data_IF_310337148068
#
_entry.id   IF_310337148068
#
_cell.length_a   1.000
_cell.length_b   1.000
_cell.length_c   1.000
_cell.angle_alpha   90.00
_cell.angle_beta   90.00
_cell.angle_gamma   90.00
#
_symmetry.space_group_name_H-M   'P 1'
#
loop_
_entity.id
_entity.type
_entity.pdbx_description
1 polymer ?
#
# COMPACT_ATOMS: atom_id res chain seq x y z
N UNK A 1 11.21 -4.10 -5.28
CA UNK A 1 10.12 -3.41 -4.86
C UNK A 1 9.01 -4.40 -3.88
N UNK A 2 8.76 -3.60 -2.96
CA UNK A 2 7.91 -3.73 -1.64
C UNK A 2 6.56 -3.93 -2.26
N UNK A 3 5.34 -5.05 -2.09
CA UNK A 3 4.14 -4.97 -2.29
C UNK A 3 3.30 -4.83 -0.60
N UNK A 4 2.76 -4.07 -0.07
CA UNK A 4 1.86 -3.87 0.76
C UNK A 4 0.09 -3.79 0.65
N UNK A 5 -0.71 -4.31 1.30
CA UNK A 5 -2.24 -4.25 1.13
C UNK A 5 -2.82 -4.83 2.64
N UNK A 6 -3.64 -4.49 2.76
CA UNK A 6 -4.81 -4.41 3.91
C UNK A 6 -5.90 -5.23 3.37
N UNK A 7 -6.03 -6.38 4.71
CA UNK A 7 -6.88 -7.35 4.33
C UNK A 7 -8.68 -7.21 4.70
N UNK A 8 -9.27 -7.80 4.41
CA UNK A 8 -10.94 -7.78 5.47
C UNK A 8 -11.01 -7.23 6.49
N UNK A 9 -9.89 -7.57 7.26
CA UNK A 9 -9.89 -6.91 8.80
C UNK A 9 -10.07 -5.46 9.30
N UNK A 10 -9.85 -4.95 7.71
CA UNK A 10 -10.27 -3.25 8.23
C UNK A 10 -9.43 -2.85 9.05
N UNK A 11 -7.79 -3.13 9.20
CA UNK A 11 -7.26 -2.40 10.24
C UNK A 11 -7.41 -0.84 10.06
N UNK A 12 -7.75 -0.24 11.14
CA UNK A 12 -7.32 1.41 10.93
C UNK A 12 -5.76 1.81 10.76
N UNK A 13 -6.23 2.97 10.70
CA UNK A 13 -4.83 3.70 10.18
C UNK A 13 -3.72 3.94 11.00
N UNK A 14 -4.20 3.84 12.62
CA UNK A 14 -3.05 3.96 13.49
C UNK A 14 -2.24 2.36 13.91
N UNK A 15 -3.13 1.12 13.15
CA UNK A 15 -2.70 0.00 13.52
C UNK A 15 -1.77 -0.18 11.97
N UNK A 16 -2.36 0.38 10.75
CA UNK A 16 -1.29 0.35 9.76
C UNK A 16 -0.07 1.55 9.92
N UNK A 17 -0.09 1.65 10.63
CA UNK A 17 1.13 3.25 10.79
C UNK A 17 1.77 1.93 11.79
N UNK A 18 1.73 1.34 12.79
CA UNK A 18 2.30 0.18 13.43
C UNK A 18 3.04 -0.48 12.78
N UNK A 19 2.24 -1.10 11.83
CA UNK A 19 2.65 -2.40 11.14
C UNK A 19 4.19 -2.28 10.23
N UNK A 20 3.32 -0.95 9.49
CA UNK A 20 4.85 -0.37 8.57
C UNK A 20 5.96 0.11 9.21
N UNK A 21 5.34 0.92 10.51
CA UNK A 21 6.98 0.88 10.94
C UNK A 21 7.41 -0.08 11.76
N UNK A 22 7.20 -1.11 12.33
CA UNK A 22 7.24 -2.34 12.70
C UNK A 22 8.49 -3.01 11.35
N UNK A 23 8.26 -2.93 9.93
CA UNK A 23 8.66 -3.06 9.16
C UNK A 23 9.96 -2.26 8.89
N UNK A 24 9.91 -1.22 9.25
CA UNK A 24 10.88 -0.56 8.83
C UNK A 24 11.91 -0.43 10.10
N UNK A 25 11.21 -0.82 11.46
CA UNK A 25 12.44 -1.03 12.45
C UNK A 25 13.26 -2.27 12.74
N UNK A 26 12.77 -3.07 11.65
CA UNK A 26 13.77 -4.57 10.86
C UNK A 26 14.39 -3.94 9.73
N UNK A 27 14.64 -3.15 9.06
CA UNK A 27 15.49 -2.59 8.26
C UNK A 27 14.33 -2.91 6.67
N UNK A 28 13.67 -3.30 6.80
CA UNK A 28 13.01 -3.83 5.26
C UNK A 28 12.12 -2.46 4.34
N UNK A 29 12.14 -1.39 4.63
CA UNK A 29 11.54 -0.35 4.11
C UNK A 29 12.75 0.34 3.40
N UNK A 30 13.58 0.24 4.10
CA UNK A 30 14.92 0.68 3.58
C UNK A 30 15.45 0.13 2.47
N UNK A 31 15.53 -1.25 2.34
CA UNK A 31 15.66 -2.36 1.42
C UNK A 31 15.16 -1.94 -0.40
N UNK A 32 13.68 -1.49 -0.14
CA UNK A 32 13.37 -1.38 -1.47
C UNK A 32 13.07 0.23 -1.72
N UNK A 33 13.62 0.12 -3.28
CA UNK A 33 13.43 1.63 -3.66
C UNK A 33 11.55 2.31 -4.30
N UNK A 34 11.20 1.26 -4.02
CA UNK A 34 9.90 1.78 -4.16
C UNK A 34 8.68 0.46 -3.49
N UNK A 35 7.93 1.48 -2.85
CA UNK A 35 6.65 0.37 -2.34
C UNK A 35 5.33 0.70 -3.31
N UNK A 36 4.99 -0.41 -3.04
CA UNK A 36 3.25 -0.25 -3.87
C UNK A 36 2.58 -1.28 -2.63
N UNK A 37 1.39 -0.18 -3.16
CA UNK A 37 0.69 -0.40 -1.80
C UNK A 37 -1.15 -0.28 -2.63
N UNK A 38 -1.28 -1.61 -2.27
CA UNK A 38 -3.32 -1.77 -2.58
C UNK A 38 -4.23 -0.74 -2.07
N UNK A 39 -5.26 -1.14 -2.84
CA UNK A 39 -6.10 0.12 -2.45
C UNK A 39 -6.55 -0.50 -0.94
N UNK A 40 -6.86 -0.26 -0.62
CA UNK A 40 -6.97 -0.57 1.32
C UNK A 40 -8.97 -0.38 0.91
N UNK A 41 -9.39 -2.08 1.41
CA UNK A 41 -10.85 -2.20 1.22
C UNK A 41 -11.49 -1.35 2.74
N UNK A 42 -11.98 -1.04 2.24
CA UNK A 42 -12.85 0.16 3.20
C UNK A 42 -14.63 -0.13 3.08
N UNK A 43 -14.99 -1.31 3.20
CA UNK A 43 -16.30 -2.02 2.64
C UNK A 43 -16.18 -3.45 3.14
N UNK A 44 -17.10 -3.63 4.44
CA UNK A 44 -17.05 -5.61 4.32
C UNK A 44 -18.99 -5.70 4.88
N UNK A 45 -19.64 -6.75 4.21
CA UNK A 45 -20.30 -7.26 5.08
C UNK A 45 -21.57 -5.97 5.78
N UNK A 46 -20.42 -6.73 7.12
CA UNK A 46 -20.89 -5.89 8.71
C UNK A 46 -20.15 -4.70 8.46
N UNK A 47 -19.31 -3.62 8.21
CA UNK A 47 -18.87 -2.65 8.22
C UNK A 47 -18.83 -1.48 6.27
N UNK A 48 -20.12 -1.08 6.16
CA UNK A 48 -20.15 -0.45 4.92
C UNK A 48 -20.24 0.71 4.94
N UNK A 49 -18.81 1.61 4.92
CA UNK A 49 -18.52 3.02 4.69
C UNK A 49 -19.51 3.95 3.67
N UNK A 50 -20.16 4.86 3.98
CA UNK A 50 -20.37 5.62 2.71
C UNK A 50 -19.50 6.69 1.73
N UNK A 51 -19.49 6.64 0.95
CA UNK A 51 -18.72 7.02 -0.05
C UNK A 51 -17.51 8.33 0.85
N UNK A 52 -18.16 9.41 1.39
CA UNK A 52 -17.04 9.95 1.78
C UNK A 52 -16.63 9.53 3.17
N UNK A 53 -16.99 8.44 3.73
CA UNK A 53 -16.21 7.79 4.82
C UNK A 53 -15.32 7.15 4.70
N UNK A 54 -15.44 6.06 3.27
CA UNK A 54 -14.42 5.14 2.38
C UNK A 54 -13.24 6.36 1.70
N UNK A 55 -13.95 7.64 1.37
CA UNK A 55 -12.24 8.67 0.89
C UNK A 55 -11.60 8.74 1.88
N UNK A 56 -12.08 8.92 3.45
CA UNK A 56 -11.82 9.63 4.36
C UNK A 56 -10.88 8.60 5.01
N UNK A 57 -11.24 7.17 4.87
CA UNK A 57 -10.83 6.08 5.03
C UNK A 57 -9.58 5.95 4.56
N UNK A 58 -9.33 5.87 2.95
CA UNK A 58 -8.16 5.80 2.36
C UNK A 58 -7.49 6.73 1.92
N UNK A 59 -7.65 7.75 2.45
CA UNK A 59 -6.71 8.89 2.97
C UNK A 59 -5.98 8.80 4.22
N UNK A 60 -6.23 8.25 5.30
CA UNK A 60 -5.66 8.08 6.75
C UNK A 60 -4.80 6.80 6.27
N UNK A 61 -5.32 5.64 5.84
CA UNK A 61 -4.17 5.06 5.13
C UNK A 61 -3.19 5.28 4.73
N UNK A 62 -3.37 6.28 3.68
CA UNK A 62 -2.05 6.90 2.97
C UNK A 62 -1.34 7.72 3.56
N UNK A 63 -1.88 8.25 4.46
CA UNK A 63 -1.06 9.19 5.39
C UNK A 63 -0.32 8.40 6.52
N UNK A 64 -0.97 6.99 7.10
CA UNK A 64 -0.25 6.59 8.12
C UNK A 64 0.97 5.71 7.30
N UNK A 65 0.84 5.07 6.09
CA UNK A 65 1.95 4.19 5.33
C UNK A 65 3.34 5.53 4.84
N UNK A 66 2.75 6.67 4.31
CA UNK A 66 3.78 7.47 4.24
C UNK A 66 4.55 8.37 5.67
N UNK A 67 3.79 8.88 6.66
CA UNK A 67 4.55 8.67 7.94
C UNK A 67 5.23 7.65 8.30
N UNK A 68 5.04 6.69 8.55
CA UNK A 68 5.19 5.74 8.55
C UNK A 68 6.77 5.09 7.85
N UNK A 69 6.77 5.14 6.36
CA UNK A 69 7.62 5.17 5.29
C UNK A 69 9.19 6.21 5.73
N UNK A 70 8.46 7.64 6.04
CA UNK A 70 9.26 8.72 5.86
C UNK A 70 10.80 8.57 6.36
N UNK A 71 10.79 7.92 8.25
CA UNK A 71 11.95 8.08 8.53
C UNK A 71 13.16 7.36 8.25
N UNK A 72 12.74 6.23 7.73
CA UNK A 72 13.28 5.28 6.87
C UNK A 72 13.84 4.87 5.59
N UNK A 73 13.02 5.70 4.84
CA UNK A 73 12.91 5.79 3.29
C UNK A 73 12.83 7.04 2.32
N UNK A 74 12.47 8.63 2.69
CA UNK A 74 12.17 9.75 2.41
C UNK A 74 12.18 9.72 0.66
N UNK A 75 12.97 9.23 0.22
CA UNK A 75 13.41 8.87 -1.82
C UNK A 75 12.55 7.83 -1.84
N UNK A 76 11.99 7.15 -1.23
CA UNK A 76 11.06 5.30 -1.99
C UNK A 76 10.36 6.50 -2.50
N UNK A 77 9.82 5.64 -3.99
CA UNK A 77 8.67 5.90 -4.79
C UNK A 77 7.57 5.54 -4.42
N UNK A 78 6.55 5.57 -3.91
CA UNK A 78 5.73 5.02 -3.23
C UNK A 78 4.12 5.19 -4.33
N UNK A 79 3.18 3.78 -4.46
CA UNK A 79 2.87 4.03 -5.67
C UNK A 79 1.03 3.50 -4.73
N UNK A 80 -0.12 4.36 -4.68
CA UNK A 80 -0.80 3.90 -3.86
C UNK A 80 -2.15 3.20 -4.86
N UNK A 81 -3.75 3.00 -4.42
CA UNK A 81 -4.49 2.26 -5.33
C UNK A 81 -4.78 1.40 -6.34
N UNK A 82 -3.42 0.57 -6.04
CA UNK A 82 -3.24 -0.73 -7.24
C UNK A 82 -4.01 -1.72 -6.94
N UNK A 83 -4.87 -1.64 -8.00
CA UNK A 83 -5.86 -2.76 -8.07
C UNK A 83 -5.17 -3.95 -7.83
N UNK A 84 -4.83 -4.48 -6.39
CA UNK A 84 -4.40 -5.63 -6.10
C UNK A 84 -4.65 -5.74 -4.59
N UNK A 85 -4.97 -7.28 -3.60
CA UNK A 85 -4.88 -7.16 -2.63
C UNK A 85 -6.37 -7.36 -2.57
N UNK A 86 -6.80 -7.08 -1.47
CA UNK A 86 -8.49 -7.58 -1.15
C UNK A 86 -9.50 -6.52 -1.69
N UNK A 87 -9.47 -6.20 -2.58
CA UNK A 87 -10.53 -5.31 -3.40
C UNK A 87 -10.34 -5.86 -5.24
N UNK A 88 -11.66 -5.50 -5.64
CA UNK A 88 -11.48 -5.86 -6.91
C UNK A 88 -11.49 -4.42 -7.80
N UNK A 89 -10.85 -4.57 -8.94
CA UNK A 89 -10.18 -6.08 -9.51
C UNK A 89 -8.99 -6.38 -8.85
N UNK A 90 -8.36 -7.42 -8.95
CA UNK A 90 -7.15 -7.94 -8.45
C UNK A 90 -6.16 -8.38 -9.83
N UNK A 91 -5.35 -7.60 -9.93
CA UNK A 91 -3.91 -7.55 -10.99
C UNK A 91 -2.69 -8.82 -10.56
N UNK A 92 -2.51 -9.74 -10.55
CA UNK A 92 -1.68 -10.78 -10.54
C UNK A 92 -0.31 -9.90 -10.55
N UNK A 93 0.44 -9.95 -9.54
CA UNK A 93 2.07 -9.48 -9.78
C UNK A 93 2.86 -10.77 -9.38
N UNK A 94 3.87 -11.24 -10.31
CA UNK A 94 4.73 -11.96 -10.05
C UNK A 94 5.86 -11.57 -9.12
N UNK A 95 5.92 -12.79 -8.30
CA UNK A 95 7.02 -12.78 -7.41
C UNK A 95 8.02 -13.52 -7.73
N UNK A 96 9.92 -12.47 -7.55
CA UNK A 96 10.54 -12.90 -7.97
C UNK A 96 10.91 -12.35 -9.41
N UNK A 97 9.78 -11.83 -10.45
CA UNK A 97 10.23 -11.31 -11.48
C UNK A 97 10.46 -10.22 -11.69
N UNK A 98 10.94 -9.49 -12.86
CA UNK A 98 11.54 -7.95 -12.85
C UNK A 98 10.00 -6.98 -12.68
N UNK A 99 9.90 -5.81 -11.93
CA UNK A 99 8.96 -4.66 -11.81
C UNK A 99 9.74 -3.62 -12.07
N UNK A 100 9.06 -3.08 -12.67
CA UNK A 100 9.51 -1.69 -13.06
C UNK A 100 8.51 -0.41 -12.55
N UNK A 101 8.99 0.35 -11.76
CA UNK A 101 7.84 1.45 -11.27
C UNK A 101 8.31 3.17 -11.57
N UNK A 102 7.87 3.51 -12.81
CA UNK A 102 8.07 4.59 -12.84
C UNK A 102 6.90 5.74 -13.01
N UNK A 103 7.76 6.65 -12.04
CA UNK A 103 7.06 7.90 -10.89
C UNK A 103 6.62 8.99 -12.23
N UNK A 104 7.39 9.34 -13.06
CA UNK A 104 7.15 10.18 -14.14
C UNK A 104 6.01 9.71 -15.39
N UNK A 105 6.18 8.53 -15.58
CA UNK A 105 5.12 8.46 -17.00
C UNK A 105 4.16 7.55 -16.43
N UNK A 106 3.74 7.31 -14.61
CA UNK A 106 2.78 6.88 -13.97
C UNK A 106 2.53 5.47 -14.53
N UNK A 107 3.48 4.42 -14.74
CA UNK A 107 3.63 3.59 -15.15
C UNK A 107 4.21 2.01 -14.39
N UNK A 108 3.55 1.24 -13.61
CA UNK A 108 4.40 0.25 -13.22
C UNK A 108 3.93 -1.02 -14.47
N UNK A 109 5.13 -2.11 -15.26
CA UNK A 109 5.39 -2.94 -15.69
C UNK A 109 5.96 -4.18 -14.89
N UNK A 110 5.42 -5.29 -15.45
CA UNK A 110 5.82 -6.32 -14.71
C UNK A 110 6.32 -7.48 -15.47
N UNK A 111 7.35 -8.26 -15.96
CA UNK A 111 7.81 -9.31 -16.59
C UNK A 111 7.76 -10.50 -15.70
N UNK A 112 6.61 -11.35 -17.32
CA UNK A 112 6.53 -12.61 -16.24
C UNK A 112 7.95 -13.90 -16.91
#
# INVERSE_FOLDING_TARGET
MLVVETSNELPDAQEVFRMVRNMGERGLLAAFPAVVVGRPKAWDFDHQLPVPERLAWAEAQRAAITRALAPYNPDAVVVFDVDLGHTDPQLIVPYGGEIRVDAVERRISVRY
#
